data_IF_942525858502
#
_entry.id   IF_942525858502
#
_cell.length_a   1.000
_cell.length_b   1.000
_cell.length_c   1.000
_cell.angle_alpha   90.00
_cell.angle_beta   90.00
_cell.angle_gamma   90.00
#
_symmetry.space_group_name_H-M   'P 1'
#
loop_
_entity.id
_entity.type
_entity.pdbx_description
1 polymer ?
#
# COMPACT_ATOMS: atom_id res chain seq x y z
N UNK A 1 -4.68 -4.47 10.32
CA UNK A 1 -4.44 -5.42 9.39
C UNK A 1 -3.31 -4.99 8.43
N UNK A 2 -2.51 -5.84 7.89
CA UNK A 2 -1.45 -5.28 6.88
C UNK A 2 -2.44 -4.67 5.13
N UNK A 3 -2.00 -3.80 4.85
CA UNK A 3 -2.62 -3.94 3.42
C UNK A 3 -2.77 -4.91 2.43
N UNK A 4 -1.19 -5.21 2.72
CA UNK A 4 -0.97 -6.45 1.54
C UNK A 4 -1.73 -7.86 2.00
N UNK A 5 -2.49 -7.84 2.97
CA UNK A 5 -2.94 -9.23 3.28
C UNK A 5 -4.23 -9.00 3.32
N UNK A 6 -5.30 -10.06 2.65
CA UNK A 6 -6.66 -10.01 2.70
C UNK A 6 -7.37 -9.79 4.60
N UNK A 7 -8.84 -8.87 4.17
CA UNK A 7 -9.60 -9.35 5.39
C UNK A 7 -9.99 -10.83 5.84
N UNK A 8 -9.74 -10.66 7.36
CA UNK A 8 -10.92 -11.74 7.75
C UNK A 8 -12.39 -11.44 7.66
N UNK A 9 -12.99 -12.62 6.79
CA UNK A 9 -14.63 -12.34 6.21
C UNK A 9 -15.09 -11.85 7.69
N UNK A 10 -16.71 -11.05 7.61
CA UNK A 10 -17.06 -10.34 6.59
C UNK A 10 -16.37 -9.08 6.27
N UNK A 11 -15.18 -8.68 6.81
CA UNK A 11 -14.61 -7.17 6.57
C UNK A 11 -13.86 -7.08 4.93
N UNK A 12 -14.05 -6.16 4.17
CA UNK A 12 -13.51 -6.01 3.12
C UNK A 12 -12.21 -5.11 2.64
N UNK A 13 -11.60 -4.99 2.14
CA UNK A 13 -10.41 -3.98 2.14
C UNK A 13 -11.23 -2.72 1.32
N UNK A 14 -10.74 -1.72 1.52
CA UNK A 14 -10.78 -0.06 0.62
C UNK A 14 -9.49 0.42 -0.44
N UNK A 15 -8.39 -0.85 -0.28
CA UNK A 15 -7.74 -1.04 -1.81
C UNK A 15 -8.67 -0.21 -3.16
N UNK A 16 -9.70 -0.79 -3.16
CA UNK A 16 -11.00 -0.02 -4.46
C UNK A 16 -10.63 1.20 -4.91
N UNK A 17 -11.02 1.59 -3.35
CA UNK A 17 -11.40 2.90 -3.53
C UNK A 17 -9.74 4.29 -3.26
N UNK A 18 -8.66 3.50 -2.73
CA UNK A 18 -7.74 4.20 -3.39
C UNK A 18 -7.14 3.72 -4.71
N UNK A 19 -7.32 3.20 -4.90
CA UNK A 19 -6.66 2.64 -6.54
C UNK A 19 -7.76 3.39 -7.71
N UNK A 20 -8.99 4.03 -7.42
CA UNK A 20 -9.63 4.93 -7.82
C UNK A 20 -9.39 6.57 -7.73
N UNK A 21 -8.89 6.36 -6.19
CA UNK A 21 -8.37 7.67 -6.22
C UNK A 21 -7.11 8.20 -7.09
N UNK A 22 -6.10 7.30 -6.86
CA UNK A 22 -4.96 7.76 -7.64
C UNK A 22 -5.48 7.54 -9.11
N UNK A 23 -5.90 6.90 -9.98
CA UNK A 23 -6.29 6.68 -11.54
C UNK A 23 -6.90 8.30 -11.30
N UNK A 24 -7.99 9.05 -10.68
CA UNK A 24 -7.89 10.38 -10.95
C UNK A 24 -7.03 11.64 -10.27
N UNK A 25 -5.94 11.11 -9.73
CA UNK A 25 -4.54 12.00 -9.03
C UNK A 25 -3.67 12.14 -10.15
N UNK A 26 -3.42 10.71 -10.88
CA UNK A 26 -2.15 10.61 -11.66
C UNK A 26 -2.55 9.46 -12.96
N UNK A 27 -3.49 8.72 -13.00
CA UNK A 27 -4.08 8.41 -14.10
C UNK A 27 -4.29 8.95 -15.58
N UNK A 28 -4.74 10.25 -15.42
CA UNK A 28 -5.05 11.11 -16.72
C UNK A 28 -3.76 11.50 -17.47
N UNK A 29 -4.31 12.61 -18.37
CA UNK A 29 -3.48 12.83 -19.70
C UNK A 29 -2.52 13.86 -18.87
N UNK A 30 -2.57 14.30 -17.65
CA UNK A 30 -1.70 15.29 -16.77
C UNK A 30 -1.57 14.74 -15.18
N UNK A 31 -0.55 14.71 -14.53
CA UNK A 31 -0.68 14.20 -13.24
C UNK A 31 -1.42 15.26 -12.77
N UNK A 32 -2.67 15.66 -11.56
CA UNK A 32 -3.29 16.25 -10.75
C UNK A 32 -2.12 16.97 -9.35
N UNK A 33 -1.15 15.71 -8.92
CA UNK A 33 0.21 16.06 -8.27
C UNK A 33 1.08 15.48 -8.59
N UNK A 34 2.65 15.75 -7.91
CA UNK A 34 3.46 15.51 -8.61
C UNK A 34 4.65 14.54 -6.82
N UNK A 35 3.83 15.08 -5.75
CA UNK A 35 4.18 14.38 -4.78
C UNK A 35 2.74 13.05 -4.48
N UNK A 36 3.43 12.26 -4.01
CA UNK A 36 3.04 11.02 -3.01
C UNK A 36 3.87 10.71 -1.77
N UNK A 37 3.02 10.34 -0.94
CA UNK A 37 3.85 9.76 0.58
C UNK A 37 3.12 8.26 0.98
N UNK A 38 3.99 7.83 1.17
CA UNK A 38 3.34 6.15 1.29
C UNK A 38 3.91 6.12 3.21
N UNK A 39 3.62 6.20 3.95
CA UNK A 39 3.20 5.94 5.54
C UNK A 39 3.13 4.62 6.17
N UNK A 40 3.78 3.66 6.73
CA UNK A 40 4.34 2.56 7.07
C UNK A 40 3.84 2.80 8.64
N UNK A 41 2.80 3.25 9.29
CA UNK A 41 3.14 2.82 10.75
C UNK A 41 1.79 1.98 11.41
N UNK A 42 2.24 1.86 12.63
CA UNK A 42 0.93 0.88 13.43
C UNK A 42 1.12 -1.07 13.49
N UNK A 43 2.38 -1.30 13.07
CA UNK A 43 2.94 -2.64 13.09
C UNK A 43 2.38 -3.50 14.83
N UNK A 44 2.74 -2.76 15.80
CA UNK A 44 2.09 -3.25 16.94
C UNK A 44 0.84 -3.03 17.61
N UNK A 45 -0.14 -2.19 16.65
CA UNK A 45 -1.52 -2.30 16.83
C UNK A 45 -2.23 -3.21 16.26
N UNK A 46 -1.35 -3.82 15.30
CA UNK A 46 -1.42 -5.37 14.88
C UNK A 46 -2.19 -6.02 16.13
N UNK A 47 -3.54 -7.16 15.58
CA UNK A 47 -3.66 -8.82 16.40
C UNK A 47 -2.28 -9.41 16.71
N UNK A 48 -2.44 -10.28 17.99
CA UNK A 48 -1.08 -10.23 18.58
C UNK A 48 -0.49 -11.79 17.41
N UNK A 49 -1.35 -11.81 16.66
CA UNK A 49 -0.94 -13.78 15.61
C UNK A 49 -0.57 -12.91 14.67
N UNK A 50 -0.72 -11.50 14.07
CA UNK A 50 -0.34 -11.08 12.85
C UNK A 50 0.63 -9.93 13.11
N UNK A 51 1.66 -9.47 14.76
CA UNK A 51 2.36 -8.88 14.56
C UNK A 51 3.54 -9.82 14.44
N UNK A 52 4.37 -8.74 13.88
CA UNK A 52 6.25 -9.57 13.16
C UNK A 52 6.69 -9.37 14.64
N UNK A 53 6.99 -10.58 14.63
CA UNK A 53 7.99 -10.97 16.08
C UNK A 53 9.11 -11.27 15.92
N UNK A 54 9.75 -10.91 14.25
CA UNK A 54 11.45 -10.57 14.38
C UNK A 54 11.63 -9.39 13.18
N UNK A 55 13.00 -8.65 13.40
CA UNK A 55 13.19 -8.26 12.87
C UNK A 55 13.29 -8.30 11.40
N UNK A 56 13.47 -9.35 10.14
CA UNK A 56 13.47 -9.76 9.56
C UNK A 56 12.03 -9.60 9.13
N UNK A 57 10.96 -10.06 9.86
CA UNK A 57 9.35 -10.34 9.48
C UNK A 57 8.88 -8.87 9.52
N UNK A 58 9.41 -7.83 10.04
CA UNK A 58 9.03 -6.64 10.17
C UNK A 58 9.40 -5.86 8.94
N UNK A 59 10.54 -6.36 8.61
CA UNK A 59 11.26 -5.79 7.14
C UNK A 59 10.40 -6.18 5.99
N UNK A 60 9.80 -7.35 6.14
CA UNK A 60 9.32 -8.47 4.89
C UNK A 60 7.98 -7.53 4.87
N UNK A 61 7.24 -7.22 6.16
CA UNK A 61 5.83 -6.76 5.97
C UNK A 61 6.17 -5.10 5.43
N UNK A 62 7.14 -4.32 5.53
CA UNK A 62 7.20 -2.80 5.30
C UNK A 62 7.29 -3.24 3.75
N UNK A 63 8.99 -4.17 3.28
CA UNK A 63 8.77 -4.55 1.76
C UNK A 63 7.21 -4.43 1.12
N UNK A 64 6.68 -5.75 1.50
CA UNK A 64 5.25 -5.94 0.45
C UNK A 64 4.44 -4.50 1.03
N UNK A 65 3.93 -4.04 1.83
CA UNK A 65 2.86 -2.67 1.93
C UNK A 65 3.87 -1.38 1.04
N UNK A 66 5.19 -1.35 0.55
CA UNK A 66 6.03 -0.62 -0.42
C UNK A 66 6.16 -0.99 -1.72
N UNK A 67 5.77 -2.56 -1.73
CA UNK A 67 5.73 -3.06 -3.60
C UNK A 67 3.79 -3.04 -3.31
N UNK A 68 3.30 -3.12 -2.68
CA UNK A 68 1.83 -2.68 -2.85
C UNK A 68 1.96 -1.33 -3.55
N UNK A 69 1.48 -0.70 -3.15
CA UNK A 69 2.06 1.11 -2.98
C UNK A 69 2.93 0.95 -4.53
N UNK A 70 3.69 0.72 -4.85
CA UNK A 70 4.67 0.51 -5.92
C UNK A 70 3.66 -0.09 -7.33
N UNK A 71 2.65 -1.08 -7.66
CA UNK A 71 2.74 -1.92 -7.98
C UNK A 71 1.08 -1.15 -8.76
N UNK A 72 0.38 -0.48 -7.70
CA UNK A 72 -0.37 0.52 -7.74
C UNK A 72 -0.28 1.53 -8.48
N UNK A 73 1.45 2.44 -8.29
CA UNK A 73 1.57 2.96 -9.04
C UNK A 73 1.59 3.00 -10.70
N UNK A 74 2.53 1.93 -10.73
CA UNK A 74 3.07 1.21 -12.50
C UNK A 74 1.81 0.70 -13.27
N UNK A 75 0.61 0.43 -12.49
CA UNK A 75 -0.41 -0.29 -12.75
C UNK A 75 -1.35 0.97 -13.84
N UNK A 76 -0.78 2.80 -13.24
CA UNK A 76 -1.01 3.48 -13.77
C UNK A 76 -0.36 3.79 -14.80
N UNK A 77 0.64 3.24 -15.28
CA UNK A 77 1.93 3.86 -16.14
C UNK A 77 3.19 4.66 -15.70
N UNK A 78 2.75 4.88 -14.18
CA UNK A 78 3.87 5.78 -13.87
C UNK A 78 5.49 4.81 -13.64
N UNK A 79 6.44 5.89 -13.59
CA UNK A 79 7.98 4.76 -13.97
C UNK A 79 9.16 5.49 -12.66
N UNK A 80 9.87 4.39 -12.26
CA UNK A 80 11.22 5.02 -11.51
C UNK A 80 11.34 6.18 -12.18
N UNK A 81 12.14 6.88 -11.39
CA UNK A 81 13.02 8.10 -12.17
C UNK A 81 14.28 7.32 -12.46
N UNK A 82 15.18 7.65 -13.50
CA UNK A 82 16.37 7.16 -14.12
C UNK A 82 17.52 7.34 -12.92
#
# INVERSE_FOLDING_TARGET
MPLHAPPEPPLTSTLPVLADALARLVGGPAPLTRHLEVETYTWQALPPELRPRTRDRLADGIAAELALARDLLTDLGLKELP
#
